data_IF_906418884242
#
_entry.id   IF_906418884242
#
_cell.length_a   1.000
_cell.length_b   1.000
_cell.length_c   1.000
_cell.angle_alpha   90.00
_cell.angle_beta   90.00
_cell.angle_gamma   90.00
#
_symmetry.space_group_name_H-M   'P 1'
#
loop_
_entity.id
_entity.type
_entity.pdbx_description
1 polymer ?
#
# COMPACT_ATOMS: atom_id res chain seq x y z
N UNK A 1 14.76 17.15 -16.69
CA UNK A 1 14.35 16.23 -15.66
C UNK A 1 13.22 16.73 -14.78
N UNK A 2 12.00 16.22 -14.80
CA UNK A 2 10.80 16.98 -13.53
C UNK A 2 11.35 16.36 -11.77
N UNK A 3 12.10 15.45 -11.94
CA UNK A 3 12.56 14.51 -10.60
C UNK A 3 14.35 15.13 -9.81
N UNK A 4 14.25 14.78 -8.97
CA UNK A 4 15.23 15.06 -7.76
C UNK A 4 15.87 13.43 -8.04
N UNK A 5 17.44 13.90 -8.51
CA UNK A 5 18.48 12.29 -8.30
C UNK A 5 18.15 11.80 -7.19
N UNK A 6 17.95 12.21 -5.97
CA UNK A 6 18.52 11.43 -4.87
C UNK A 6 17.22 10.43 -4.09
N UNK A 7 16.26 10.91 -4.70
CA UNK A 7 14.61 10.29 -4.27
C UNK A 7 13.35 10.34 -5.25
N UNK A 8 13.86 10.90 -6.57
CA UNK A 8 12.99 10.53 -7.27
C UNK A 8 11.81 11.93 -7.02
N UNK A 9 11.94 12.76 -6.25
CA UNK A 9 10.67 13.81 -5.98
C UNK A 9 10.62 14.43 -7.33
N UNK A 10 9.29 14.72 -7.74
CA UNK A 10 9.06 15.53 -8.39
C UNK A 10 8.31 17.40 -7.69
N UNK A 11 8.99 18.16 -7.78
CA UNK A 11 9.00 19.18 -7.80
C UNK A 11 7.27 20.22 -7.88
N UNK A 12 6.26 20.41 -6.95
CA UNK A 12 5.34 20.40 -6.72
C UNK A 12 4.52 21.66 -7.61
N UNK A 13 5.42 22.41 -8.01
CA UNK A 13 5.41 22.92 -9.55
C UNK A 13 4.80 22.71 -11.00
N UNK A 14 5.34 21.27 -10.91
CA UNK A 14 4.95 20.80 -12.37
C UNK A 14 3.63 19.98 -11.77
N UNK A 15 3.29 19.58 -10.73
CA UNK A 15 2.22 18.83 -10.70
C UNK A 15 0.94 19.98 -9.96
N UNK A 16 -0.60 19.24 -10.07
CA UNK A 16 -1.28 19.73 -9.41
C UNK A 16 -1.55 19.14 -7.80
N UNK A 17 -0.97 18.03 -7.65
CA UNK A 17 -0.85 17.73 -6.00
C UNK A 17 0.33 17.53 -5.78
N UNK A 18 0.92 17.96 -5.01
CA UNK A 18 2.05 17.38 -4.25
C UNK A 18 2.48 15.98 -4.20
N UNK A 19 3.53 15.26 -4.44
CA UNK A 19 4.06 14.09 -3.78
C UNK A 19 3.85 13.29 -4.74
N UNK A 20 4.08 13.46 -6.12
CA UNK A 20 4.74 12.91 -7.56
C UNK A 20 5.97 12.27 -7.09
N UNK A 21 6.35 11.28 -7.48
CA UNK A 21 7.60 11.07 -7.45
C UNK A 21 7.93 10.41 -9.37
N UNK A 22 9.38 10.36 -9.89
CA UNK A 22 9.09 9.73 -10.91
C UNK A 22 11.18 9.86 -11.27
N UNK A 23 11.25 8.73 -12.11
CA UNK A 23 12.84 9.09 -13.15
C UNK A 23 12.66 9.12 -14.35
N UNK A 24 13.38 9.50 -15.08
CA UNK A 24 13.61 9.37 -16.57
C UNK A 24 12.79 10.07 -16.67
N UNK A 25 12.07 11.37 -16.13
CA UNK A 25 10.95 12.04 -16.88
C UNK A 25 11.34 13.62 -16.86
N UNK A 26 10.59 13.91 -18.03
CA UNK A 26 11.03 15.21 -18.33
C UNK A 26 10.11 16.27 -18.87
N UNK A 27 9.75 17.22 -18.64
CA UNK A 27 8.38 17.91 -18.86
C UNK A 27 8.84 18.68 -20.81
N UNK A 28 7.58 18.46 -20.88
CA UNK A 28 7.54 18.68 -22.46
C UNK A 28 6.31 19.25 -22.75
N UNK A 29 6.12 20.44 -22.76
CA UNK A 29 5.60 21.64 -23.54
C UNK A 29 3.69 21.64 -23.10
N UNK A 30 3.91 21.25 -21.25
CA UNK A 30 2.41 20.78 -20.56
C UNK A 30 2.33 19.46 -19.96
N UNK A 31 2.83 18.85 -20.97
CA UNK A 31 2.66 17.29 -20.70
C UNK A 31 4.64 16.46 -20.22
N UNK A 32 4.05 15.03 -19.17
CA UNK A 32 4.98 14.65 -19.24
C UNK A 32 5.50 13.80 -20.16
N UNK A 33 6.91 13.84 -20.30
CA UNK A 33 7.57 12.96 -20.91
C UNK A 33 8.53 11.72 -20.69
N UNK A 34 8.47 10.61 -20.56
CA UNK A 34 8.64 8.97 -20.49
C UNK A 34 10.12 9.10 -20.42
N UNK A 35 11.26 9.31 -20.96
CA UNK A 35 12.29 8.20 -21.36
C UNK A 35 12.55 7.23 -21.72
N UNK A 36 13.20 6.45 -22.50
CA UNK A 36 13.52 4.88 -22.27
C UNK A 36 14.86 5.22 -22.98
N UNK A 37 15.30 5.03 -22.33
CA UNK A 37 17.43 5.11 -22.63
C UNK A 37 17.90 3.35 -22.11
N UNK A 38 18.13 2.57 -22.90
CA UNK A 38 18.37 1.49 -23.30
C UNK A 38 19.63 0.77 -22.46
N UNK A 39 20.51 1.87 -22.09
CA UNK A 39 21.46 1.52 -21.26
C UNK A 39 21.46 2.56 -19.49
N UNK A 40 20.54 2.98 -19.68
CA UNK A 40 20.28 3.71 -17.76
C UNK A 40 18.79 3.49 -18.00
N UNK A 41 18.01 2.90 -18.36
CA UNK A 41 16.67 2.83 -17.31
C UNK A 41 15.16 3.15 -18.49
N UNK A 42 14.31 3.19 -17.77
CA UNK A 42 12.79 3.69 -18.77
C UNK A 42 12.75 4.48 -17.72
N UNK A 43 11.39 5.59 -18.21
CA UNK A 43 10.43 6.95 -17.36
C UNK A 43 9.84 6.00 -16.60
N UNK A 44 9.34 6.37 -15.56
CA UNK A 44 8.54 6.22 -14.41
C UNK A 44 7.83 7.40 -14.21
N UNK A 45 6.58 7.28 -13.46
CA UNK A 45 5.97 8.05 -12.79
C UNK A 45 5.16 7.45 -11.40
N UNK A 46 5.32 8.06 -10.42
CA UNK A 46 4.31 7.09 -8.95
C UNK A 46 3.72 8.51 -8.68
N UNK A 47 2.49 8.24 -8.36
CA UNK A 47 1.04 9.09 -7.84
C UNK A 47 1.58 9.51 -6.47
N UNK A 48 1.20 10.38 -5.58
CA UNK A 48 0.98 10.48 -4.46
C UNK A 48 0.52 9.14 -3.90
N UNK A 49 0.69 9.22 -2.58
CA UNK A 49 -0.16 8.07 -1.79
C UNK A 49 -1.94 8.32 -1.81
N UNK A 50 -2.53 7.29 -2.45
CA UNK A 50 -4.17 7.54 -2.29
C UNK A 50 -4.85 6.40 -1.50
N UNK A 51 -5.91 6.49 -0.87
CA UNK A 51 -7.04 5.83 -0.41
C UNK A 51 -8.46 5.13 -1.56
N UNK A 52 -7.53 4.32 -2.33
CA UNK A 52 -8.55 3.77 -2.95
C UNK A 52 -9.20 2.39 -2.56
N UNK A 53 -9.20 2.49 -1.53
CA UNK A 53 -10.28 1.38 -0.87
C UNK A 53 -11.48 1.34 -0.63
N UNK A 54 -12.63 2.45 -1.29
CA UNK A 54 -13.67 2.94 -1.48
C UNK A 54 -14.48 1.57 -2.49
N UNK A 55 -15.89 1.36 -2.26
CA UNK A 55 -16.29 0.80 -3.20
C UNK A 55 -15.71 -0.69 -3.77
N UNK A 56 -14.83 -1.44 -2.61
CA UNK A 56 -14.32 -2.55 -2.54
C UNK A 56 -12.96 -2.62 -3.01
N UNK A 57 -12.96 -1.65 -3.55
CA UNK A 57 -11.06 -1.52 -4.20
C UNK A 57 -10.99 -1.07 -5.79
N UNK A 58 -12.46 -0.72 -5.76
CA UNK A 58 -12.35 -0.33 -7.64
C UNK A 58 -12.50 0.76 -8.15
N UNK A 59 -11.42 0.79 -8.90
CA UNK A 59 -11.18 2.38 -9.58
C UNK A 59 -10.40 2.29 -11.20
N UNK A 60 -10.90 3.57 -11.76
CA UNK A 60 -10.06 3.47 -13.01
C UNK A 60 -9.09 4.97 -13.15
N UNK A 61 -8.27 4.00 -13.70
CA UNK A 61 -7.02 5.30 -14.04
C UNK A 61 -7.65 5.86 -15.71
N UNK A 62 -7.19 6.71 -16.20
CA UNK A 62 -7.43 7.25 -17.45
C UNK A 62 -6.88 8.64 -17.24
N UNK A 63 -6.05 8.17 -18.82
CA UNK A 63 -5.43 8.85 -19.29
C UNK A 63 -4.97 9.41 -20.47
N UNK A 64 -4.53 10.56 -20.98
CA UNK A 64 -3.96 10.84 -22.73
C UNK A 64 -2.23 10.20 -22.83
N UNK A 65 -2.23 9.44 -23.63
CA UNK A 65 -0.65 9.20 -24.35
C UNK A 65 -0.91 9.05 -25.36
N UNK A 66 0.44 9.67 -26.07
CA UNK A 66 0.96 8.83 -27.35
C UNK A 66 2.45 8.44 -27.56
N UNK A 67 3.00 8.00 -28.89
CA UNK A 67 4.50 7.49 -28.45
C UNK A 67 5.14 8.71 -28.79
N UNK A 68 6.18 8.84 -28.53
CA UNK A 68 7.32 10.09 -29.03
C UNK A 68 8.25 9.53 -29.88
N UNK A 69 7.71 9.42 -31.20
CA UNK A 69 8.24 8.58 -31.91
C UNK A 69 7.41 9.18 -33.95
N UNK A 70 8.59 9.78 -34.65
CA UNK A 70 7.91 10.15 -35.78
C UNK A 70 7.65 9.33 -36.77
N UNK A 71 7.42 7.97 -36.31
CA UNK A 71 7.28 6.79 -37.04
C UNK A 71 5.63 6.54 -36.54
N UNK A 72 4.65 6.74 -37.96
CA UNK A 72 3.40 6.38 -37.57
C UNK A 72 2.65 4.75 -37.33
N UNK A 73 4.02 4.04 -37.45
CA UNK A 73 3.44 2.79 -36.85
C UNK A 73 4.03 2.03 -35.28
N UNK A 74 5.07 2.73 -34.86
CA UNK A 74 5.11 2.54 -33.75
C UNK A 74 4.61 2.64 -32.55
N UNK A 75 4.43 1.22 -32.32
CA UNK A 75 3.36 1.15 -30.74
C UNK A 75 4.08 0.80 -29.86
N UNK A 76 4.00 0.81 -28.35
CA UNK A 76 4.80 0.60 -27.01
C UNK A 76 3.42 0.61 -26.61
N UNK A 77 3.76 -0.47 -25.19
CA UNK A 77 3.04 -0.60 -23.35
C UNK A 77 3.66 0.39 -22.86
N UNK A 78 1.92 0.87 -21.93
CA UNK A 78 2.21 1.50 -20.49
C UNK A 78 1.99 0.25 -19.53
N UNK A 79 2.80 -0.06 -18.66
CA UNK A 79 2.57 -0.66 -17.64
C UNK A 79 2.25 0.14 -16.53
N UNK A 80 0.86 -0.26 -15.82
CA UNK A 80 0.28 0.67 -15.14
C UNK A 80 0.24 -0.28 -13.83
N UNK A 81 0.76 -0.60 -12.32
CA UNK A 81 1.07 -1.12 -11.35
C UNK A 81 0.23 -0.24 -10.52
N UNK A 82 -0.84 -0.77 -9.62
CA UNK A 82 -1.28 -0.47 -8.50
C UNK A 82 -0.65 -1.00 -7.53
N UNK A 83 0.06 -0.33 -5.97
CA UNK A 83 1.25 -0.94 -4.94
C UNK A 83 0.37 -0.51 -4.05
N UNK A 84 0.48 -1.42 -3.19
CA UNK A 84 0.06 -0.99 -1.43
C UNK A 84 1.52 -0.84 -1.11
N UNK A 85 1.74 0.27 0.12
CA UNK A 85 2.80 0.82 0.80
C UNK A 85 4.01 0.76 -0.02
N UNK A 86 3.81 1.22 -1.22
CA UNK A 86 5.30 1.05 -1.71
C UNK A 86 5.70 -0.17 -2.36
N UNK A 87 5.25 -1.53 -1.70
CA UNK A 87 5.28 -2.46 -2.31
C UNK A 87 5.20 -3.21 -3.64
N UNK A 88 6.31 -3.12 -4.43
CA UNK A 88 6.13 -3.21 -5.95
C UNK A 88 5.96 -5.02 -6.50
N UNK A 89 6.61 -6.11 -4.99
CA UNK A 89 6.65 -7.26 -5.57
C UNK A 89 4.98 -8.01 -5.55
N UNK A 90 4.30 -7.06 -4.93
CA UNK A 90 2.78 -8.13 -4.82
C UNK A 90 1.56 -7.01 -5.56
N UNK A 91 2.41 -6.15 -6.43
CA UNK A 91 1.52 -5.21 -7.05
C UNK A 91 0.94 -5.75 -7.84
N UNK A 92 -0.44 -5.50 -8.26
CA UNK A 92 -1.42 -5.73 -9.21
C UNK A 92 -1.15 -5.21 -10.75
N UNK A 93 -0.43 -5.41 -11.43
CA UNK A 93 -0.19 -4.65 -13.30
C UNK A 93 -1.29 -5.27 -13.98
N UNK A 94 -1.45 -4.15 -14.97
CA UNK A 94 -1.78 -3.91 -16.35
C UNK A 94 -0.93 -3.50 -17.41
N UNK A 95 -1.37 -3.33 -18.47
CA UNK A 95 -0.37 -2.99 -19.52
C UNK A 95 -1.66 -2.60 -20.76
N UNK A 96 -1.24 -1.34 -21.03
CA UNK A 96 -2.12 -0.65 -22.20
C UNK A 96 -0.77 -0.68 -23.45
N UNK A 97 -1.68 -0.92 -24.65
CA UNK A 97 -0.86 -0.78 -25.60
C UNK A 97 -1.32 0.47 -26.17
N UNK A 98 -0.03 1.81 -26.55
CA UNK A 98 -0.17 2.77 -27.06
C UNK A 98 0.29 2.44 -28.05
N UNK A 99 -0.54 3.33 -29.29
CA UNK A 99 -0.64 3.27 -30.63
C UNK A 99 0.08 4.52 -30.85
N UNK A 100 1.26 3.94 -31.78
CA UNK A 100 2.30 5.20 -32.61
C UNK A 100 1.40 5.91 -33.42
N UNK A 101 0.76 6.61 -32.97
CA UNK A 101 -0.08 8.24 -33.80
C UNK A 101 0.99 9.46 -33.35
N UNK A 102 1.10 10.18 -33.99
CA UNK A 102 0.99 11.54 -33.66
C UNK A 102 0.28 12.34 -32.84
N UNK A 103 -1.12 11.63 -32.78
CA UNK A 103 -2.27 12.26 -32.08
C UNK A 103 -2.25 11.53 -30.84
N UNK A 104 -2.37 12.50 -29.85
CA UNK A 104 -3.02 12.45 -28.48
C UNK A 104 -4.15 11.48 -28.15
N UNK A 105 -4.41 9.80 -27.51
CA UNK A 105 -5.35 9.44 -27.56
C UNK A 105 -5.36 9.19 -26.35
N UNK A 106 -7.11 8.93 -25.90
CA UNK A 106 -7.23 9.18 -24.06
C UNK A 106 -7.44 6.73 -23.89
N UNK A 107 -6.78 6.55 -23.24
CA UNK A 107 -7.04 5.52 -22.49
C UNK A 107 -7.23 5.31 -21.22
N UNK A 108 -7.89 4.00 -20.78
CA UNK A 108 -8.74 3.51 -19.48
C UNK A 108 -8.23 2.20 -19.56
N UNK A 109 -7.94 1.98 -18.32
CA UNK A 109 -7.68 0.75 -17.24
C UNK A 109 -8.71 0.71 -16.11
N UNK A 110 -8.99 0.04 -15.83
CA UNK A 110 -9.86 -0.78 -14.65
C UNK A 110 -9.14 -1.52 -13.59
N UNK A 111 -9.12 -1.23 -12.15
CA UNK A 111 -8.64 -2.19 -11.25
C UNK A 111 -9.61 -2.75 -10.47
N UNK A 112 -9.35 -3.16 -9.32
CA UNK A 112 -10.72 -3.73 -8.39
C UNK A 112 -9.59 -4.34 -6.87
N UNK A 113 -8.82 -4.01 -6.82
CA UNK A 113 -7.56 -4.14 -5.81
C UNK A 113 -7.21 -3.13 -4.80
N UNK A 114 -7.59 -2.22 -5.35
CA UNK A 114 -7.39 -0.76 -4.81
C UNK A 114 -7.30 -0.69 -2.90
N UNK A 115 -6.67 -0.10 -2.02
CA UNK A 115 -6.42 -0.36 -0.21
C UNK A 115 -6.42 1.30 -0.20
N UNK A 116 -6.52 1.07 1.06
CA UNK A 116 -6.20 2.73 1.77
C UNK A 116 -5.09 3.51 2.08
N UNK A 117 -3.71 2.82 1.13
CA UNK A 117 -2.50 3.44 1.11
C UNK A 117 -2.04 3.29 -0.55
N UNK A 118 -2.75 3.02 -1.34
CA UNK A 118 -1.84 3.01 -2.70
C UNK A 118 -1.21 3.88 -3.68
N UNK A 119 -0.18 3.68 -4.10
CA UNK A 119 1.14 4.56 -5.05
C UNK A 119 0.60 3.40 -5.87
N UNK A 120 0.12 4.57 -8.10
CA UNK A 120 0.11 3.99 -8.98
C UNK A 120 1.34 4.38 -9.67
N UNK A 121 2.36 3.01 -10.09
CA UNK A 121 3.35 3.58 -11.07
C UNK A 121 2.96 3.25 -12.38
N UNK A 122 3.36 4.22 -13.41
CA UNK A 122 2.80 3.86 -14.57
C UNK A 122 5.03 4.32 -15.30
N UNK A 123 4.93 3.46 -16.05
CA UNK A 123 6.11 3.02 -16.49
C UNK A 123 6.26 2.81 -17.95
N UNK A 124 6.62 3.87 -19.02
CA UNK A 124 7.14 3.05 -20.44
C UNK A 124 7.81 1.81 -20.59
N UNK A 125 8.00 1.22 -22.06
CA UNK A 125 8.56 0.10 -21.72
C UNK A 125 9.90 -0.17 -22.99
N UNK A 126 9.51 0.48 -23.97
CA UNK A 126 10.48 0.43 -25.00
C UNK A 126 10.57 1.66 -26.24
N UNK A 127 9.57 2.65 -25.87
CA UNK A 127 9.65 3.86 -26.62
C UNK A 127 9.45 4.79 -25.63
N UNK A 128 9.86 5.97 -25.87
CA UNK A 128 9.42 7.48 -24.75
C UNK A 128 7.56 7.49 -25.20
N UNK A 129 7.57 7.68 -24.27
CA UNK A 129 5.88 8.34 -24.44
C UNK A 129 5.72 9.77 -24.01
N UNK A 130 5.02 10.50 -24.18
CA UNK A 130 4.29 11.43 -23.57
C UNK A 130 2.70 11.25 -23.12
N UNK A 131 2.75 11.60 -22.16
CA UNK A 131 1.78 11.03 -21.00
C UNK A 131 1.02 12.40 -20.31
N UNK A 132 -0.15 12.31 -20.62
CA UNK A 132 -0.91 13.88 -19.45
C UNK A 132 -2.57 13.78 -19.63
N UNK A 133 -2.95 14.31 -18.59
CA UNK A 133 -4.54 14.86 -17.85
C UNK A 133 -4.93 13.06 -17.55
N UNK A 134 -3.66 12.73 -16.29
CA UNK A 134 -3.95 11.38 -15.28
C UNK A 134 -5.16 11.86 -14.30
N UNK A 135 -6.35 10.85 -14.52
CA UNK A 135 -7.10 10.87 -13.61
C UNK A 135 -7.47 9.56 -13.17
N UNK A 136 -7.71 9.48 -11.93
CA UNK A 136 -7.84 8.20 -10.95
C UNK A 136 -9.25 8.77 -10.36
N UNK A 137 -10.05 7.90 -10.88
CA UNK A 137 -11.76 7.82 -10.15
C UNK A 137 -12.23 6.35 -9.51
N UNK A 138 -12.64 6.88 -8.16
CA UNK A 138 -13.06 5.05 -8.29
C UNK A 138 -14.47 5.09 -8.28
N UNK A 139 -15.05 3.61 -8.77
CA UNK A 139 -16.05 3.36 -8.57
C UNK A 139 -17.01 2.78 -7.63
N UNK A 140 -18.07 3.38 -7.37
CA UNK A 140 -19.17 2.69 -6.58
C UNK A 140 -19.70 1.28 -7.35
N UNK A 141 -19.42 0.17 -6.42
CA UNK A 141 -19.64 -0.92 -7.15
C UNK A 141 -20.84 -1.34 -5.65
N UNK A 142 -21.07 -0.75 -4.90
CA UNK A 142 -21.88 -1.02 -3.59
C UNK A 142 -21.28 -1.90 -2.56
N UNK A 143 -19.91 -2.14 -2.84
CA UNK A 143 -18.92 -3.01 -1.84
C UNK A 143 -18.64 -1.92 -0.91
N UNK A 144 -18.24 -2.28 0.44
CA UNK A 144 -17.46 -0.84 1.30
C UNK A 144 -15.95 -1.32 1.37
N UNK A 145 -15.40 -0.42 1.74
CA UNK A 145 -13.91 0.01 1.48
C UNK A 145 -13.11 -1.25 2.79
N UNK A 146 -11.85 -1.48 2.14
CA UNK A 146 -11.10 -1.70 3.42
C UNK A 146 -10.98 -1.11 4.37
N UNK A 147 -10.77 -1.47 5.43
CA UNK A 147 -10.18 -1.11 6.68
C UNK A 147 -8.75 -0.44 6.58
N UNK A 148 -8.05 0.50 7.26
CA UNK A 148 -6.64 0.49 8.12
C UNK A 148 -6.72 0.00 9.07
N UNK A 149 -6.17 -1.55 9.52
CA UNK A 149 -5.53 -1.56 10.69
C UNK A 149 -4.53 -1.17 10.96
N UNK A 150 -4.70 -0.81 12.23
CA UNK A 150 -3.72 -0.16 13.58
C UNK A 150 -2.80 -0.90 13.73
N UNK A 151 -1.88 -0.66 14.78
CA UNK A 151 -0.78 -1.11 15.57
C UNK A 151 -1.73 -1.63 16.97
N UNK A 152 -1.92 -2.72 17.51
CA UNK A 152 -2.18 -3.01 18.80
C UNK A 152 -1.81 -2.15 19.65
N UNK A 153 -2.95 -2.22 20.49
CA UNK A 153 -2.60 -1.46 22.20
C UNK A 153 -3.18 -2.19 23.18
N UNK A 154 -2.40 -2.13 24.33
CA UNK A 154 -3.08 -3.01 25.60
C UNK A 154 -1.75 -4.63 25.49
N UNK A 155 -1.05 -4.64 25.20
CA UNK A 155 -0.61 -5.86 24.56
C UNK A 155 0.08 -5.97 26.30
N UNK A 156 -0.08 -7.25 26.22
CA UNK A 156 0.30 -8.03 27.24
C UNK A 156 0.24 -9.90 27.18
N UNK A 157 1.27 -10.54 28.26
CA UNK A 157 1.26 -11.88 27.87
C UNK A 157 -0.51 -12.90 27.45
N UNK A 158 -1.61 -12.49 27.93
CA UNK A 158 -2.64 -12.66 27.90
C UNK A 158 -3.86 -12.05 26.77
N UNK A 159 -3.52 -10.66 26.49
CA UNK A 159 -4.28 -10.41 25.92
C UNK A 159 -3.65 -9.08 25.30
N UNK A 160 -4.80 -8.18 23.69
CA UNK A 160 -4.65 -7.18 23.29
C UNK A 160 -5.05 -6.50 22.78
N UNK A 161 -5.34 -5.44 22.51
CA UNK A 161 -6.73 -4.74 21.53
C UNK A 161 -6.67 -4.56 20.02
N UNK A 162 -6.81 -5.11 19.37
CA UNK A 162 -6.62 -5.09 17.67
C UNK A 162 -7.60 -3.64 17.80
N UNK A 163 -7.43 -2.44 16.69
CA UNK A 163 -7.61 -1.41 16.38
C UNK A 163 -7.50 -1.19 14.53
N UNK A 164 -8.76 -0.32 13.93
CA UNK A 164 -8.87 0.07 12.62
C UNK A 164 -9.25 1.02 12.53
N UNK A 165 -9.22 1.67 11.84
CA UNK A 165 -10.05 3.38 11.07
C UNK A 165 -11.28 2.86 10.63
N UNK A 166 -12.04 3.52 11.18
CA UNK A 166 -13.56 3.41 10.48
C UNK A 166 -13.76 3.61 8.74
N UNK A 167 -14.56 2.54 8.41
CA UNK A 167 -14.96 3.09 7.35
C UNK A 167 -16.23 3.19 7.07
N UNK A 168 -16.33 4.46 6.29
CA UNK A 168 -17.77 5.52 5.56
C UNK A 168 -18.63 4.50 5.15
N UNK A 169 -19.91 4.35 5.77
CA UNK A 169 -20.94 3.67 5.56
C UNK A 169 -21.00 2.03 6.03
N UNK A 170 -19.73 1.77 6.30
CA UNK A 170 -19.72 0.53 7.57
C UNK A 170 -20.88 0.42 8.16
N UNK A 171 -21.47 -1.11 8.39
CA UNK A 171 -22.52 -1.48 9.63
C UNK A 171 -21.69 -2.12 10.20
N UNK A 172 -20.36 -3.20 10.36
CA UNK A 172 -19.58 -3.70 10.79
C UNK A 172 -18.38 -4.01 10.34
N UNK A 173 -17.72 -5.12 11.05
CA UNK A 173 -16.70 -5.43 11.01
C UNK A 173 -16.49 -6.92 11.11
N UNK A 174 -15.57 -7.81 10.39
CA UNK A 174 -15.49 -8.94 10.11
C UNK A 174 -13.48 -8.77 10.99
N UNK A 175 -13.56 -9.35 11.70
CA UNK A 175 -12.23 -9.78 12.75
C UNK A 175 -11.56 -10.83 12.12
N UNK A 176 -10.01 -11.02 11.86
CA UNK A 176 -9.49 -12.18 11.80
C UNK A 176 -8.04 -12.15 12.55
N UNK A 177 -7.59 -12.86 13.54
CA UNK A 177 -6.81 -13.66 14.41
C UNK A 177 -6.33 -14.55 14.48
N UNK A 178 -5.12 -14.53 13.96
CA UNK A 178 -3.64 -15.87 13.65
C UNK A 178 -2.43 -15.57 14.15
N UNK A 179 -1.95 -16.68 13.98
CA UNK A 179 -0.48 -17.06 14.63
C UNK A 179 -0.18 -17.82 13.18
N UNK A 180 1.20 -17.74 12.90
CA UNK A 180 1.83 -18.41 11.94
C UNK A 180 2.69 -19.82 12.72
N UNK A 181 1.81 -20.65 11.98
CA UNK A 181 2.88 -22.30 11.51
C UNK A 181 3.24 -22.95 10.57
N UNK A 182 4.70 -22.95 10.38
CA UNK A 182 5.15 -23.39 9.20
C UNK A 182 4.78 -22.55 7.94
N UNK A 183 4.77 -20.84 8.12
CA UNK A 183 4.29 -20.25 7.12
C UNK A 183 2.79 -20.40 7.06
N UNK A 184 2.09 -21.37 7.60
CA UNK A 184 0.54 -21.47 7.41
C UNK A 184 0.02 -20.84 8.51
N UNK A 185 -0.99 -19.86 8.36
CA UNK A 185 -2.26 -19.35 8.88
C UNK A 185 -2.72 -20.62 10.27
N UNK A 186 -2.66 -20.17 11.43
CA UNK A 186 -3.40 -20.82 12.28
C UNK A 186 -4.25 -19.85 13.36
N UNK A 187 -6.06 -20.20 12.83
CA UNK A 187 -6.98 -19.24 13.64
C UNK A 187 -6.92 -19.12 14.89
N UNK A 188 -6.95 -18.23 15.80
CA UNK A 188 -7.50 -18.22 17.08
C UNK A 188 -9.13 -17.70 16.58
N UNK A 189 -9.66 -16.64 15.64
CA UNK A 189 -10.42 -16.90 14.94
C UNK A 189 -10.39 -16.33 13.93
N UNK A 190 -11.52 -16.65 12.92
CA UNK A 190 -11.91 -15.70 11.73
C UNK A 190 -13.16 -15.28 11.22
N UNK A 191 -12.79 -14.20 10.78
CA UNK A 191 -14.62 -13.92 10.75
C UNK A 191 -15.15 -12.87 11.45
N UNK A 192 -15.04 -13.09 12.92
CA UNK A 192 -15.65 -12.76 14.43
C UNK A 192 -16.28 -10.99 14.08
N UNK A 193 -17.14 -11.39 13.95
CA UNK A 193 -18.48 -9.88 13.23
C UNK A 193 -17.69 -9.31 15.33
N UNK A 194 -17.77 -8.00 14.64
CA UNK A 194 -17.26 -6.99 15.46
C UNK A 194 -17.80 -5.46 15.07
N UNK A 195 -18.90 -4.87 16.28
CA UNK A 195 -19.66 -3.40 15.67
C UNK A 195 -18.69 -2.06 15.26
N UNK A 196 -17.79 -2.34 16.16
CA UNK A 196 -16.78 -0.76 16.59
C UNK A 196 -15.26 -1.14 16.24
N UNK A 197 -14.88 -0.07 16.37
CA UNK A 197 -13.50 -0.46 15.60
C UNK A 197 -12.25 -0.33 16.69
N UNK A 198 -12.40 -0.91 17.38
CA UNK A 198 -11.61 -2.18 18.05
C UNK A 198 -12.21 -2.91 18.89
N UNK A 199 -11.28 -4.14 19.47
CA UNK A 199 -11.78 -5.65 20.06
C UNK A 199 -10.52 -5.75 20.77
N UNK A 200 -10.94 -6.22 21.86
CA UNK A 200 -10.31 -6.71 22.78
C UNK A 200 -10.34 -8.29 22.64
N UNK A 201 -8.97 -9.03 21.91
CA UNK A 201 -8.54 -10.46 22.09
C UNK A 201 -7.82 -10.77 22.99
N UNK A 202 -8.53 -12.08 24.05
CA UNK A 202 -8.60 -12.32 25.37
C UNK A 202 -7.75 -14.23 24.83
N UNK A 203 -6.96 -14.88 25.83
CA UNK A 203 -6.93 -16.04 25.43
C UNK A 203 -5.70 -16.38 24.79
N UNK A 204 -4.72 -15.44 24.45
CA UNK A 204 -3.42 -15.61 23.91
C UNK A 204 -2.73 -16.47 24.48
N UNK A 205 -1.54 -16.70 23.99
CA UNK A 205 -0.11 -17.71 24.96
C UNK A 205 0.59 -16.64 24.94
N UNK A 206 1.86 -16.57 25.69
CA UNK A 206 3.00 -15.81 25.87
C UNK A 206 4.10 -16.23 24.64
N UNK A 207 5.19 -15.70 24.28
CA UNK A 207 5.75 -15.94 23.33
C UNK A 207 5.48 -16.61 21.72
N UNK A 208 4.01 -16.44 21.78
CA UNK A 208 3.54 -16.74 20.18
C UNK A 208 3.38 -15.27 19.47
N UNK A 209 3.58 -15.51 18.27
CA UNK A 209 3.29 -13.71 17.33
C UNK A 209 1.76 -14.16 17.26
N UNK A 210 0.76 -13.12 17.04
CA UNK A 210 0.12 -13.18 16.63
C UNK A 210 -0.37 -12.05 15.56
N UNK A 211 -0.63 -12.28 14.43
CA UNK A 211 -1.31 -11.32 13.33
C UNK A 211 -2.70 -11.10 13.41
N UNK A 212 -3.21 -9.92 13.04
CA UNK A 212 -4.67 -9.72 12.63
C UNK A 212 -5.27 -8.97 11.34
N UNK A 213 -6.51 -9.37 10.46
CA UNK A 213 -6.74 -8.48 9.54
C UNK A 213 -8.11 -8.05 9.73
N UNK A 214 -8.87 -7.05 9.38
CA UNK A 214 -10.08 -6.54 9.24
C UNK A 214 -10.63 -6.67 7.94
N UNK A 215 -12.55 -6.93 7.61
CA UNK A 215 -12.81 -6.54 6.66
C UNK A 215 -14.22 -5.88 7.03
N UNK A 216 -14.76 -4.85 6.20
CA UNK A 216 -15.40 -3.98 6.75
C UNK A 216 -16.83 -4.58 5.83
N UNK A 217 -18.54 -5.07 6.82
CA UNK A 217 -19.64 -4.89 5.95
C UNK A 217 -20.23 -3.77 5.92
N UNK A 218 -21.16 -4.25 4.71
CA UNK A 218 -21.75 -3.44 4.07
C UNK A 218 -23.07 -3.78 3.59
N UNK A 219 -24.24 -3.80 3.76
CA UNK A 219 -25.56 -4.29 2.74
C UNK A 219 -25.14 -5.86 2.08
N UNK A 220 -24.66 -6.76 3.53
CA UNK A 220 -24.62 -8.08 3.21
C UNK A 220 -23.08 -8.22 2.17
N UNK A 221 -22.46 -7.34 1.44
CA UNK A 221 -21.48 -7.51 1.09
C UNK A 221 -19.59 -7.17 2.30
N UNK A 222 -18.91 -7.87 2.01
CA UNK A 222 -17.57 -7.86 1.89
C UNK A 222 -16.70 -7.11 1.54
N UNK A 223 -15.52 -6.33 2.39
CA UNK A 223 -14.77 -5.57 1.58
C UNK A 223 -13.18 -6.98 1.31
N UNK A 224 -12.54 -5.94 0.33
CA UNK A 224 -11.43 -6.55 0.09
C UNK A 224 -10.49 -6.53 2.13
N UNK A 225 -9.72 -7.06 2.19
CA UNK A 225 -8.92 -7.44 3.56
C UNK A 225 -8.19 -6.61 3.72
N UNK A 226 -7.97 -5.95 5.21
CA UNK A 226 -7.02 -4.59 5.60
C UNK A 226 -5.30 -4.89 5.35
N UNK A 227 -4.18 -4.25 5.77
CA UNK A 227 -3.02 -4.27 6.08
C UNK A 227 -3.33 -5.40 6.81
N UNK A 228 -2.23 -6.38 7.24
CA UNK A 228 -1.82 -7.45 8.51
C UNK A 228 -0.97 -6.47 9.18
N UNK A 229 -1.69 -6.66 10.69
CA UNK A 229 -0.78 -6.13 11.93
C UNK A 229 -0.25 -7.36 12.90
N UNK A 230 1.31 -7.01 12.45
CA UNK A 230 2.23 -7.50 13.68
C UNK A 230 1.59 -7.27 15.43
N UNK A 231 1.43 -8.28 15.88
CA UNK A 231 0.93 -8.04 17.53
C UNK A 231 2.65 -7.74 18.36
N UNK A 232 3.13 -6.79 18.12
CA UNK A 232 4.77 -6.24 19.03
C UNK A 232 4.15 -6.29 20.42
N UNK A 233 4.54 -7.23 21.06
CA UNK A 233 5.41 -7.25 23.00
C UNK A 233 6.42 -6.57 22.61
N UNK A 234 6.33 -5.89 23.84
CA UNK A 234 7.28 -4.65 24.82
C UNK A 234 8.17 -5.76 25.66
N UNK A 235 9.04 -6.23 25.72
CA UNK A 235 10.04 -7.02 26.53
C UNK A 235 9.55 -6.04 27.95
N UNK A 236 9.63 -7.00 28.94
CA UNK A 236 9.24 -6.39 30.21
C UNK A 236 10.82 -5.48 30.73
N UNK A 237 11.30 -4.57 30.92
CA UNK A 237 12.63 -3.82 31.65
C UNK A 237 12.81 -4.71 32.60
N UNK A 238 14.12 -5.35 32.34
CA UNK A 238 14.34 -6.20 33.74
C UNK A 238 14.86 -4.87 35.13
N UNK A 239 13.82 -5.15 35.88
CA UNK A 239 13.93 -4.98 37.22
C UNK A 239 15.32 -5.44 38.15
N UNK A 240 16.66 -4.51 38.64
CA UNK A 240 17.57 -4.83 38.95
C UNK A 240 17.54 -5.12 40.25
N UNK A 241 18.25 -5.71 41.01
CA UNK A 241 18.01 -6.26 42.01
C UNK A 241 19.35 -6.21 43.33
N UNK A 242 19.18 -6.38 44.46
CA UNK A 242 20.35 -5.72 45.15
C UNK A 242 21.69 -7.05 45.03
N UNK A 243 22.62 -6.77 44.70
CA UNK A 243 23.78 -7.61 44.26
C UNK A 243 23.97 -8.43 45.57
N UNK A 244 24.87 -9.37 45.31
CA UNK A 244 24.74 -10.67 46.04
C UNK A 244 26.09 -10.63 46.32
N UNK A 245 26.63 -11.49 47.10
CA UNK A 245 28.01 -12.10 47.03
C UNK A 245 29.28 -10.82 46.40
N UNK A 246 29.06 -9.85 47.53
CA UNK A 246 29.76 -8.72 47.58
C UNK A 246 31.20 -8.76 48.16
N UNK A 247 32.27 -8.61 47.52
CA UNK A 247 33.46 -9.30 48.09
C UNK A 247 34.80 -7.90 47.57
N UNK A 248 35.72 -7.73 48.10
CA UNK A 248 36.85 -6.75 47.59
C UNK A 248 36.90 -6.97 45.86
N UNK A 249 36.57 -7.87 45.19
CA UNK A 249 37.08 -8.38 43.64
C UNK A 249 36.07 -8.82 43.51
N UNK A 250 34.77 -8.54 43.53
CA UNK A 250 33.92 -9.17 42.76
C UNK A 250 32.58 -9.01 43.36
N UNK A 251 30.96 -9.25 42.32
CA UNK A 251 29.98 -9.22 43.11
C UNK A 251 28.89 -10.15 41.82
N UNK A 252 27.97 -10.38 42.73
CA UNK A 252 26.86 -11.26 41.53
C UNK A 252 25.57 -9.92 41.26
N UNK A 253 25.49 -9.63 40.57
CA UNK A 253 24.16 -8.58 39.49
C UNK A 253 23.24 -9.66 39.63
N UNK A 254 22.17 -8.88 40.25
CA UNK A 254 20.61 -9.71 40.32
C UNK A 254 19.52 -8.71 39.00
N UNK A 255 19.03 -9.52 38.69
CA UNK A 255 17.70 -8.71 38.08
C UNK A 255 16.63 -10.35 38.15
N UNK A 256 15.52 -9.23 37.80
CA UNK A 256 13.50 -10.03 37.75
C UNK A 256 13.06 -9.52 36.26
#
# INVERSE_FOLDING_TARGET
ELSDWNDGTIDAKYTQQPGWRGGFVYQAGGCAYLDVDTEEGTGWLITPTLNLSNYGGSFTIKFRARVASSKSSATDEIYVQNCFLGEYSNSVTSSQTIEGTTKWKEYTLTFTDGNSKDDIQITAKSYPIFIDDITITQIDNGKPGAPLAQAATNVSDTQFTANWQAVEGAEGYLLSVYTLKNATEQYLFKDKEVSGTSYDVTGIEANIDYYYTVCSKRNGETSNTSNTITVIRKLKTPVTLPATNVASYGFTANWQ
#
